data_IF_282672291768
#
_entry.id   IF_282672291768
#
_cell.length_a   1.000
_cell.length_b   1.000
_cell.length_c   1.000
_cell.angle_alpha   90.00
_cell.angle_beta   90.00
_cell.angle_gamma   90.00
#
_symmetry.space_group_name_H-M   'P 1'
#
loop_
_entity.id
_entity.type
_entity.pdbx_description
1 polymer ?
#
# COMPACT_ATOMS: atom_id res chain seq x y z
N UNK A 1 -6.61 -23.02 -34.88
CA UNK A 1 -5.39 -23.25 -33.72
C UNK A 1 -4.12 -22.43 -33.79
N UNK A 2 -3.42 -22.25 -32.71
CA UNK A 2 -1.86 -21.71 -33.29
C UNK A 2 -0.97 -22.01 -32.17
N UNK A 3 0.31 -22.69 -32.69
CA UNK A 3 1.05 -23.56 -31.98
C UNK A 3 1.89 -22.59 -30.64
N UNK A 4 1.84 -23.12 -29.74
CA UNK A 4 2.09 -22.58 -28.44
C UNK A 4 3.75 -22.89 -28.46
N UNK A 5 4.51 -21.68 -28.56
CA UNK A 5 6.14 -21.46 -28.40
C UNK A 5 6.48 -21.06 -27.01
N UNK A 6 7.36 -21.69 -26.52
CA UNK A 6 8.02 -21.10 -25.54
C UNK A 6 9.43 -21.21 -24.93
N UNK A 7 10.13 -19.73 -25.04
CA UNK A 7 11.19 -19.38 -25.10
C UNK A 7 11.92 -19.80 -26.89
N UNK A 8 11.16 -19.17 -27.49
CA UNK A 8 11.65 -19.68 -28.90
C UNK A 8 11.67 -21.41 -29.05
N UNK A 9 10.94 -22.31 -28.32
CA UNK A 9 10.99 -23.63 -28.14
C UNK A 9 9.84 -23.88 -28.64
N UNK A 10 9.85 -24.33 -30.08
CA UNK A 10 7.93 -24.89 -30.42
C UNK A 10 7.73 -26.45 -29.91
N UNK A 11 6.93 -26.37 -29.25
CA UNK A 11 5.70 -27.75 -28.54
C UNK A 11 4.40 -28.26 -29.25
N UNK A 12 4.38 -29.22 -28.77
CA UNK A 12 3.07 -29.83 -29.96
C UNK A 12 1.94 -29.61 -28.82
N UNK A 13 1.60 -28.51 -28.22
CA UNK A 13 0.63 -28.23 -27.89
C UNK A 13 0.30 -27.11 -28.86
N UNK A 14 -1.13 -26.86 -28.91
CA UNK A 14 -1.52 -25.63 -29.54
C UNK A 14 -3.18 -24.78 -28.58
N UNK A 15 -3.05 -23.64 -28.98
CA UNK A 15 -4.08 -22.60 -28.57
C UNK A 15 -5.13 -22.18 -29.62
N UNK A 16 -6.60 -22.31 -28.91
CA UNK A 16 -7.53 -22.11 -29.89
C UNK A 16 -7.89 -20.60 -29.46
N UNK A 17 -8.52 -20.18 -30.44
CA UNK A 17 -8.81 -18.98 -29.70
C UNK A 17 -9.75 -18.44 -28.96
N UNK A 18 -10.75 -19.77 -28.08
CA UNK A 18 -11.77 -19.78 -27.68
C UNK A 18 -11.00 -19.98 -25.81
N UNK A 19 -9.18 -20.32 -25.99
CA UNK A 19 -8.73 -20.62 -24.73
C UNK A 19 -8.82 -21.79 -24.50
N UNK A 20 -8.69 -22.88 -25.33
CA UNK A 20 -8.42 -24.18 -25.30
C UNK A 20 -7.19 -24.59 -25.43
N UNK A 21 -6.80 -25.75 -24.88
CA UNK A 21 -5.35 -26.05 -25.32
C UNK A 21 -5.47 -27.46 -26.13
N UNK A 22 -4.76 -27.85 -26.87
CA UNK A 22 -4.88 -29.17 -27.72
C UNK A 22 -3.45 -29.64 -27.92
N UNK A 23 -3.13 -31.10 -27.76
CA UNK A 23 -1.94 -31.76 -27.77
C UNK A 23 -2.01 -32.58 -28.80
N UNK A 24 -1.50 -32.50 -29.92
CA UNK A 24 -1.17 -33.04 -31.04
C UNK A 24 -0.45 -34.50 -31.09
N UNK A 25 -0.02 -34.70 -29.61
CA UNK A 25 0.88 -35.96 -29.88
C UNK A 25 0.16 -36.89 -29.37
N UNK A 26 -1.08 -36.53 -28.36
CA UNK A 26 -1.84 -37.56 -27.70
C UNK A 26 -3.66 -37.15 -28.13
N UNK A 27 -3.54 -36.30 -29.49
CA UNK A 27 -4.94 -36.05 -30.20
C UNK A 27 -5.95 -35.74 -29.33
N UNK A 28 -5.35 -34.89 -27.96
CA UNK A 28 -6.87 -34.59 -26.86
C UNK A 28 -6.49 -33.23 -26.87
N UNK A 29 -7.81 -32.54 -25.99
CA UNK A 29 -7.49 -31.50 -25.54
C UNK A 29 -7.31 -31.53 -24.01
N UNK A 30 -6.40 -30.74 -23.04
CA UNK A 30 -6.27 -30.66 -22.32
C UNK A 30 -6.82 -30.28 -21.51
N UNK A 31 -7.21 -30.97 -19.77
CA UNK A 31 -8.16 -30.19 -18.68
C UNK A 31 -7.29 -29.29 -17.99
N UNK A 32 -8.03 -28.12 -18.36
CA UNK A 32 -7.16 -27.18 -17.76
C UNK A 32 -7.50 -27.24 -16.19
N UNK A 33 -6.61 -26.36 -15.24
CA UNK A 33 -6.85 -26.65 -14.01
C UNK A 33 -7.16 -24.63 -13.96
N UNK A 34 -8.22 -24.50 -12.74
CA UNK A 34 -8.26 -23.13 -12.52
C UNK A 34 -7.79 -23.14 -10.94
N UNK A 35 -6.81 -21.68 -10.86
CA UNK A 35 -5.60 -21.63 -10.06
C UNK A 35 -7.10 -21.30 -8.75
N UNK A 36 -6.95 -21.93 -7.66
CA UNK A 36 -8.25 -21.08 -6.26
C UNK A 36 -7.71 -19.98 -6.26
N UNK A 37 -6.46 -19.87 -6.27
CA UNK A 37 -5.99 -18.17 -5.17
C UNK A 37 -6.01 -17.06 -6.56
N UNK A 38 -6.18 -17.34 -7.59
CA UNK A 38 -6.35 -15.90 -8.73
C UNK A 38 -7.35 -16.56 -9.53
N UNK A 39 -8.13 -17.53 -9.41
CA UNK A 39 -9.42 -17.52 -10.29
C UNK A 39 -9.32 -18.09 -11.86
N UNK A 40 -7.75 -17.86 -12.39
CA UNK A 40 -7.20 -18.11 -13.85
C UNK A 40 -7.10 -19.47 -14.23
N UNK A 41 -7.65 -19.88 -15.73
CA UNK A 41 -7.45 -20.85 -16.35
C UNK A 41 -6.33 -21.31 -16.45
N UNK A 42 -5.17 -22.28 -16.34
CA UNK A 42 -4.49 -22.86 -16.72
C UNK A 42 -3.74 -23.89 -17.10
N UNK A 43 -2.74 -24.18 -18.15
CA UNK A 43 -2.41 -25.35 -18.39
C UNK A 43 -0.93 -25.96 -18.28
N UNK A 44 -0.81 -26.89 -17.82
CA UNK A 44 0.74 -27.51 -17.49
C UNK A 44 0.98 -28.63 -19.07
N UNK A 45 1.64 -27.85 -19.28
CA UNK A 45 2.74 -28.65 -20.10
C UNK A 45 4.17 -29.21 -19.92
N UNK A 46 4.10 -30.28 -20.80
CA UNK A 46 5.91 -30.67 -21.10
C UNK A 46 6.04 -30.29 -22.49
N UNK A 47 7.87 -29.89 -22.04
CA UNK A 47 8.42 -29.09 -23.13
C UNK A 47 9.00 -30.08 -23.84
N UNK A 48 9.65 -29.84 -25.02
CA UNK A 48 11.07 -31.18 -25.26
C UNK A 48 12.01 -31.52 -24.84
N UNK A 49 12.38 -31.14 -23.77
CA UNK A 49 13.39 -31.67 -22.76
C UNK A 49 13.17 -31.83 -21.36
N UNK A 50 11.73 -32.25 -21.80
CA UNK A 50 10.67 -33.36 -20.33
C UNK A 50 10.71 -32.16 -19.57
N UNK A 51 11.22 -31.01 -19.25
CA UNK A 51 10.31 -29.68 -18.02
C UNK A 51 9.01 -29.56 -18.72
N UNK A 52 8.82 -29.34 -17.30
CA UNK A 52 7.18 -29.15 -17.22
C UNK A 52 7.17 -27.22 -16.78
N UNK A 53 6.12 -26.60 -17.68
CA UNK A 53 5.51 -24.99 -17.53
C UNK A 53 4.01 -24.96 -17.30
N UNK A 54 3.72 -24.13 -16.47
CA UNK A 54 2.19 -24.01 -15.87
C UNK A 54 1.70 -22.36 -17.16
N UNK A 55 1.13 -22.28 -18.08
CA UNK A 55 0.82 -21.15 -18.52
C UNK A 55 -0.73 -21.33 -18.66
N UNK A 56 -1.13 -19.65 -18.49
CA UNK A 56 -2.26 -19.42 -18.24
C UNK A 56 -3.33 -18.89 -19.78
N UNK A 57 -4.13 -19.39 -19.55
CA UNK A 57 -4.94 -19.51 -21.03
C UNK A 57 -5.51 -17.67 -21.35
N UNK A 58 -5.37 -17.09 -20.96
CA UNK A 58 -6.10 -16.13 -21.17
C UNK A 58 -4.69 -15.26 -21.94
N UNK A 59 -3.19 -15.96 -21.63
CA UNK A 59 -2.33 -14.99 -21.65
C UNK A 59 -1.30 -15.62 -23.25
N UNK A 60 -1.41 -16.96 -23.00
CA UNK A 60 -1.91 -17.85 -24.34
C UNK A 60 -2.58 -17.69 -25.79
N UNK A 61 -4.16 -17.08 -25.37
CA UNK A 61 -4.36 -16.13 -26.53
C UNK A 61 -4.60 -15.10 -26.51
N UNK A 62 -4.23 -14.40 -25.83
CA UNK A 62 -3.70 -12.60 -26.25
C UNK A 62 -2.45 -12.88 -27.11
N UNK A 63 -1.34 -13.46 -26.46
CA UNK A 63 -0.06 -13.89 -27.24
C UNK A 63 0.08 -14.02 -28.44
N UNK A 64 -1.20 -15.33 -29.18
CA UNK A 64 -1.35 -15.35 -30.43
C UNK A 64 -2.33 -15.24 -31.20
N UNK A 65 -2.78 -14.29 -30.87
CA UNK A 65 -4.59 -14.11 -31.71
C UNK A 65 -4.75 -11.97 -31.31
N UNK A 66 -4.23 -11.60 -30.67
CA UNK A 66 -4.46 -10.26 -30.41
C UNK A 66 -3.07 -9.53 -30.96
N UNK A 67 -2.90 -8.23 -31.31
CA UNK A 67 -1.96 -7.68 -32.05
C UNK A 67 -1.51 -7.17 -30.51
N UNK A 68 0.39 -7.57 -30.86
CA UNK A 68 1.34 -7.06 -30.01
C UNK A 68 1.14 -5.34 -29.90
N UNK A 69 1.10 -5.25 -28.19
CA UNK A 69 0.88 -3.43 -28.21
C UNK A 69 2.42 -2.66 -28.63
N UNK A 70 2.18 -1.86 -28.94
CA UNK A 70 3.71 -1.26 -29.33
C UNK A 70 4.01 -0.25 -28.00
N UNK A 71 2.60 -0.11 -27.34
CA UNK A 71 3.34 -0.06 -25.96
C UNK A 71 3.39 -0.74 -25.19
N UNK A 72 5.13 -0.83 -24.44
CA UNK A 72 5.81 -1.74 -23.82
C UNK A 72 4.76 -1.68 -22.26
N UNK A 73 4.59 -0.75 -21.83
CA UNK A 73 4.14 -0.56 -20.66
C UNK A 73 2.25 -1.34 -20.47
N UNK A 74 1.94 -1.77 -21.43
CA UNK A 74 0.88 -2.60 -21.97
C UNK A 74 1.06 -3.98 -21.97
N UNK A 75 1.71 -4.88 -20.42
CA UNK A 75 2.01 -5.47 -20.06
C UNK A 75 1.18 -7.15 -19.71
N UNK A 76 0.12 -6.65 -18.95
CA UNK A 76 -1.29 -7.13 -18.60
C UNK A 76 -2.24 -7.53 -19.71
N UNK A 77 -2.88 -8.53 -19.57
CA UNK A 77 -3.94 -9.22 -20.59
C UNK A 77 -5.40 -8.70 -19.24
N UNK A 78 -6.09 -8.45 -19.45
CA UNK A 78 -7.45 -7.75 -19.22
C UNK A 78 -8.67 -9.09 -19.93
N UNK A 79 -9.68 -9.02 -19.03
CA UNK A 79 -11.28 -9.60 -19.17
C UNK A 79 -12.20 -9.02 -19.32
N UNK A 80 -12.58 -8.33 -20.27
CA UNK A 80 -13.66 -7.37 -20.93
C UNK A 80 -14.06 -7.76 -19.70
N UNK A 81 -14.92 -8.73 -19.67
CA UNK A 81 -16.35 -8.84 -18.93
C UNK A 81 -15.71 -9.00 -17.71
N UNK A 82 -14.61 -9.09 -16.73
CA UNK A 82 -14.23 -9.02 -15.51
C UNK A 82 -14.14 -10.73 -15.73
N UNK A 83 -14.59 -11.78 -15.88
CA UNK A 83 -14.64 -13.03 -15.83
C UNK A 83 -13.61 -13.64 -16.49
N UNK A 84 -12.53 -14.01 -15.38
CA UNK A 84 -11.17 -14.77 -15.77
C UNK A 84 -11.39 -15.97 -16.23
N UNK A 85 -12.62 -16.62 -16.76
CA UNK A 85 -12.73 -18.01 -17.13
C UNK A 85 -13.17 -17.39 -18.64
N UNK A 86 -13.59 -16.71 -19.19
CA UNK A 86 -13.85 -16.34 -20.47
C UNK A 86 -12.69 -15.76 -21.41
N UNK A 87 -12.05 -16.81 -21.67
CA UNK A 87 -10.51 -16.48 -22.13
C UNK A 87 -10.49 -16.54 -24.24
N UNK A 88 -12.14 -15.73 -24.64
CA UNK A 88 -12.43 -15.79 -26.10
C UNK A 88 -11.63 -14.63 -26.30
N UNK A 89 -10.46 -14.79 -27.73
CA UNK A 89 -10.33 -13.44 -27.97
C UNK A 89 -10.61 -12.01 -27.87
N UNK A 90 -11.82 -12.11 -27.98
CA UNK A 90 -12.03 -10.93 -28.15
C UNK A 90 -12.48 -10.14 -26.69
N UNK A 91 -12.89 -10.95 -25.78
CA UNK A 91 -13.24 -10.73 -24.28
C UNK A 91 -11.35 -10.31 -23.76
N UNK A 92 -10.47 -10.11 -24.07
CA UNK A 92 -9.40 -9.91 -23.94
C UNK A 92 -8.66 -8.95 -24.58
N UNK A 93 -7.99 -8.04 -23.72
CA UNK A 93 -7.24 -7.42 -24.27
C UNK A 93 -5.83 -6.47 -23.25
N UNK A 94 -4.60 -6.07 -23.94
CA UNK A 94 -3.39 -5.66 -23.56
C UNK A 94 -3.67 -4.33 -22.24
N UNK A 95 -3.62 -4.20 -21.67
CA UNK A 95 -3.72 -2.90 -20.68
C UNK A 95 -2.37 -2.66 -19.78
N UNK A 96 -2.25 -1.40 -19.20
CA UNK A 96 -1.49 -1.21 -18.49
C UNK A 96 -1.64 -1.54 -16.63
N UNK A 97 -1.12 -1.75 -16.05
CA UNK A 97 -1.47 -1.99 -14.68
C UNK A 97 -2.55 -0.88 -13.95
N UNK A 98 -2.24 0.51 -14.63
CA UNK A 98 -3.28 1.03 -14.19
C UNK A 98 -4.89 1.22 -14.69
N UNK A 99 -4.63 0.77 -15.92
CA UNK A 99 -5.92 0.37 -16.68
C UNK A 99 -6.85 -0.90 -16.05
N UNK A 100 -6.19 -1.58 -15.81
CA UNK A 100 -6.31 -3.07 -15.45
C UNK A 100 -6.92 -2.90 -13.85
N UNK A 101 -6.25 -2.32 -13.05
CA UNK A 101 -6.90 -1.50 -11.81
C UNK A 101 -8.20 -0.52 -11.76
N UNK A 102 -8.08 0.05 -12.84
CA UNK A 102 -9.34 0.91 -12.86
C UNK A 102 -10.34 0.03 -13.37
N UNK A 103 -10.32 -0.64 -14.28
CA UNK A 103 -11.09 -1.36 -14.70
C UNK A 103 -11.32 -2.70 -13.57
N UNK A 104 -10.92 -3.42 -13.20
CA UNK A 104 -11.13 -4.09 -11.39
C UNK A 104 -12.02 -2.96 -10.80
N UNK A 105 -12.17 -2.28 -10.38
CA UNK A 105 -12.42 -0.98 -9.66
C UNK A 105 -14.20 -0.47 -10.37
N UNK A 106 -14.16 -0.33 -11.66
CA UNK A 106 -15.46 0.07 -12.09
C UNK A 106 -16.32 -0.59 -12.29
N UNK A 107 -16.05 -2.28 -12.60
CA UNK A 107 -16.53 -3.61 -12.61
C UNK A 107 -16.98 -4.30 -11.14
N UNK A 108 -16.27 -3.14 -10.14
CA UNK A 108 -17.08 -3.54 -8.60
C UNK A 108 -15.76 -5.17 -8.03
N UNK A 109 -15.02 -5.65 -8.99
CA UNK A 109 -14.36 -6.51 -8.61
C UNK A 109 -13.10 -6.30 -7.06
N UNK A 110 -12.78 -4.83 -7.20
CA UNK A 110 -12.06 -4.13 -6.60
C UNK A 110 -12.54 -3.19 -5.67
N UNK A 111 -13.35 -4.12 -4.46
CA UNK A 111 -13.34 -2.55 -3.44
C UNK A 111 -12.87 -1.67 -2.55
N UNK A 112 -12.67 -0.53 -2.46
CA UNK A 112 -11.91 0.45 -1.57
C UNK A 112 -11.81 0.24 -0.39
N UNK A 113 -11.21 0.73 0.31
CA UNK A 113 -11.10 0.61 2.16
C UNK A 113 -11.50 1.73 2.33
N UNK A 114 -12.46 1.84 2.69
CA UNK A 114 -13.24 3.61 3.27
C UNK A 114 -11.90 3.58 4.53
N UNK A 115 -12.11 4.93 4.42
CA UNK A 115 -10.83 5.57 6.12
C UNK A 115 -11.60 6.26 6.36
N UNK A 116 -12.29 6.58 7.88
CA UNK A 116 -12.51 6.64 8.86
C UNK A 116 -11.54 7.42 9.44
N UNK A 117 -12.09 8.80 9.39
CA UNK A 117 -11.54 10.18 10.59
C UNK A 117 -12.12 10.58 11.48
N UNK A 118 -11.53 10.60 13.04
CA UNK A 118 -12.23 10.94 13.88
C UNK A 118 -11.31 12.06 14.46
N UNK A 119 -12.17 12.78 15.47
CA UNK A 119 -11.50 14.18 16.19
C UNK A 119 -10.39 13.78 17.16
N UNK A 120 -9.92 14.49 18.12
CA UNK A 120 -9.37 14.29 19.26
C UNK A 120 -10.42 13.75 20.70
N UNK A 121 -11.38 13.98 20.59
CA UNK A 121 -12.88 13.37 21.13
C UNK A 121 -13.42 12.17 20.84
N UNK A 122 -12.60 11.50 20.22
CA UNK A 122 -13.34 10.78 19.13
C UNK A 122 -14.48 10.21 18.13
N UNK A 123 -14.75 11.01 18.10
CA UNK A 123 -16.33 11.52 17.07
C UNK A 123 -15.64 11.18 15.85
N UNK A 124 -16.18 10.82 15.25
CA UNK A 124 -16.33 10.45 13.98
C UNK A 124 -16.30 11.86 13.10
N UNK A 125 -15.44 12.53 12.04
CA UNK A 125 -15.89 13.79 12.14
C UNK A 125 -15.83 13.78 10.21
N UNK A 126 -15.31 12.52 9.31
CA UNK A 126 -15.52 12.23 7.92
C UNK A 126 -15.41 10.70 8.16
N UNK A 127 -15.65 10.40 6.58
CA UNK A 127 -15.72 9.40 5.95
C UNK A 127 -14.67 9.30 4.18
N UNK A 128 -13.71 8.74 3.38
CA UNK A 128 -13.32 8.88 2.55
C UNK A 128 -13.23 7.89 2.12
N UNK A 129 -13.62 7.68 0.65
CA UNK A 129 -13.54 6.58 0.02
C UNK A 129 -11.88 5.64 0.03
N UNK A 130 -10.98 6.61 0.03
CA UNK A 130 -9.62 6.38 0.09
C UNK A 130 -8.63 6.63 0.43
N UNK A 131 -7.58 6.13 1.40
CA UNK A 131 -6.07 6.91 1.51
C UNK A 131 -5.84 7.96 1.09
N UNK A 132 -6.26 8.07 -0.46
CA UNK A 132 -5.89 9.05 -1.23
C UNK A 132 -6.79 10.55 -1.23
N UNK A 133 -7.98 10.06 -0.94
CA UNK A 133 -8.99 11.45 -0.86
C UNK A 133 -9.01 11.76 0.56
N UNK A 134 -8.42 11.11 1.65
CA UNK A 134 -8.30 11.21 3.08
C UNK A 134 -7.09 12.32 3.25
N UNK A 135 -5.92 12.09 2.50
CA UNK A 135 -4.43 13.15 2.19
C UNK A 135 -4.88 14.19 1.65
N UNK A 136 -5.61 14.34 0.34
CA UNK A 136 -6.10 15.41 0.09
C UNK A 136 -6.74 16.72 0.83
N UNK A 137 -8.02 16.52 1.43
CA UNK A 137 -8.93 16.67 2.32
C UNK A 137 -8.32 17.54 3.40
N UNK A 138 -7.52 16.49 4.05
CA UNK A 138 -6.57 16.94 5.24
C UNK A 138 -5.54 17.55 5.26
N UNK A 139 -4.32 17.54 3.83
CA UNK A 139 -3.13 17.65 3.64
C UNK A 139 -2.08 16.90 4.64
N UNK A 140 -2.71 15.96 4.70
CA UNK A 140 -1.81 14.66 5.64
C UNK A 140 -1.49 14.31 4.61
N UNK A 141 0.47 13.48 4.54
CA UNK A 141 0.34 12.63 3.40
C UNK A 141 -0.07 11.01 3.89
N UNK A 142 -0.39 10.56 2.45
CA UNK A 142 -0.54 9.28 2.41
C UNK A 142 0.08 8.41 2.79
N UNK A 143 1.77 7.88 3.29
CA UNK A 143 2.59 7.38 4.08
C UNK A 143 1.85 7.50 5.03
N UNK A 144 1.75 8.79 5.92
CA UNK A 144 1.26 8.92 6.99
C UNK A 144 -0.18 8.52 7.72
N UNK A 145 -0.80 8.47 7.00
CA UNK A 145 -2.45 8.05 7.10
C UNK A 145 -2.25 6.22 7.28
N UNK A 146 -1.56 5.86 5.75
CA UNK A 146 -1.13 4.76 6.04
C UNK A 146 -0.97 3.56 6.82
N UNK A 147 0.29 4.29 7.55
CA UNK A 147 1.28 3.97 8.72
C UNK A 147 -0.02 4.02 10.22
N UNK A 148 -0.50 4.95 10.45
CA UNK A 148 -1.45 4.84 11.17
C UNK A 148 -2.77 3.83 11.24
N UNK A 149 -3.55 3.58 10.16
CA UNK A 149 -4.32 2.89 9.48
C UNK A 149 -3.66 1.09 9.67
N UNK A 150 -2.52 0.91 10.04
CA UNK A 150 -1.71 -0.09 10.10
C UNK A 150 -1.84 -0.86 11.51
N UNK A 151 -1.50 0.25 12.02
CA UNK A 151 -1.50 0.20 13.75
C UNK A 151 -3.26 -0.46 14.56
N UNK A 152 -2.25 -1.23 15.33
CA UNK A 152 -3.29 -2.03 16.57
C UNK A 152 -4.03 -1.07 17.10
N UNK A 153 -2.86 -0.33 17.85
CA UNK A 153 -3.18 1.00 18.93
C UNK A 153 -3.08 2.08 17.82
N UNK A 154 -4.60 2.74 17.77
CA UNK A 154 -4.32 3.59 16.90
C UNK A 154 -3.85 5.29 17.63
N UNK A 155 -2.93 6.08 17.12
CA UNK A 155 -2.05 7.23 17.85
C UNK A 155 -2.87 8.64 16.54
N UNK A 156 -2.43 9.99 16.58
CA UNK A 156 -3.06 10.65 16.61
C UNK A 156 -2.21 11.04 15.35
N UNK A 157 -2.63 11.73 14.50
CA UNK A 157 -1.97 11.73 12.99
C UNK A 157 -2.67 12.96 12.53
N UNK A 158 -1.74 14.20 12.37
CA UNK A 158 -2.44 15.29 11.81
C UNK A 158 -3.31 15.36 12.82
N UNK A 159 -3.46 15.58 13.82
CA UNK A 159 -4.64 16.02 14.68
C UNK A 159 -6.44 15.25 14.75
N UNK A 160 -5.68 13.82 13.92
CA UNK A 160 -6.93 13.35 13.65
C UNK A 160 -6.59 11.65 14.26
N UNK A 161 -7.50 10.95 14.46
CA UNK A 161 -7.00 9.04 14.40
C UNK A 161 -8.17 8.58 12.92
N UNK A 162 -7.01 7.72 12.74
CA UNK A 162 -7.53 6.70 11.37
C UNK A 162 -8.20 5.65 11.90
N UNK A 163 -9.38 4.68 11.36
CA UNK A 163 -9.77 4.08 11.20
C UNK A 163 -9.93 3.05 9.48
N UNK A 164 -9.95 1.89 9.40
CA UNK A 164 -10.50 1.40 8.35
C UNK A 164 -12.29 0.75 9.01
N UNK A 165 -12.54 0.80 9.99
CA UNK A 165 -14.12 0.32 10.21
C UNK A 165 -14.57 1.87 11.24
N UNK A 166 -15.53 1.91 11.06
CA UNK A 166 -16.58 2.90 11.49
C UNK A 166 -16.57 3.09 13.17
N UNK A 167 -15.50 2.70 14.02
CA UNK A 167 -15.37 2.72 15.11
C UNK A 167 -14.42 2.56 15.34
N UNK A 168 -13.57 3.26 16.19
CA UNK A 168 -12.65 3.19 16.43
C UNK A 168 -11.86 1.87 17.74
N UNK A 169 -10.73 1.54 17.26
CA UNK A 169 -10.18 0.58 18.03
C UNK A 169 -9.37 0.91 19.60
N UNK A 170 -8.49 0.48 19.87
CA UNK A 170 -7.64 0.63 20.95
C UNK A 170 -7.03 1.83 20.51
N UNK A 171 -6.92 2.88 21.32
CA UNK A 171 -6.23 4.35 21.66
C UNK A 171 -5.29 4.39 22.24
N UNK A 172 -3.88 4.96 22.09
CA UNK A 172 -3.11 4.96 22.91
C UNK A 172 -3.27 5.85 23.59
N UNK A 173 -2.68 5.74 25.13
CA UNK A 173 -3.63 6.20 26.19
C UNK A 173 -2.34 7.37 26.63
N UNK A 174 -2.63 8.51 25.91
CA UNK A 174 -1.13 9.26 26.04
C UNK A 174 -1.96 10.36 27.57
N UNK A 175 -2.03 9.78 28.64
CA UNK A 175 -2.14 9.99 30.42
C UNK A 175 -1.20 9.79 30.30
N UNK A 176 -0.07 9.02 30.20
CA UNK A 176 1.19 8.57 30.77
C UNK A 176 2.59 8.78 29.85
N UNK A 177 2.16 9.99 28.82
CA UNK A 177 3.27 10.81 28.21
C UNK A 177 3.31 12.23 29.13
N UNK A 178 4.47 11.56 29.93
CA UNK A 178 5.12 12.76 31.16
C UNK A 178 4.25 13.82 30.96
N UNK A 179 3.49 14.47 31.75
CA UNK A 179 3.13 16.16 31.57
C UNK A 179 4.57 17.00 31.12
N UNK A 180 4.94 17.63 29.74
CA UNK A 180 6.08 18.47 29.62
C UNK A 180 6.39 18.89 30.90
N UNK A 181 7.42 18.84 31.90
CA UNK A 181 7.65 19.50 32.82
C UNK A 181 7.80 20.64 32.58
N UNK A 182 7.31 21.87 33.62
CA UNK A 182 7.67 23.01 32.88
C UNK A 182 9.20 23.34 33.36
N UNK A 183 9.94 23.88 32.51
CA UNK A 183 11.42 24.73 32.69
C UNK A 183 11.26 25.75 32.89
N UNK A 184 12.33 26.12 33.85
CA UNK A 184 12.31 27.81 34.54
C UNK A 184 14.28 27.76 33.62
N UNK A 185 14.38 29.25 32.94
CA UNK A 185 15.72 29.29 32.76
C UNK A 185 15.57 30.95 34.00
N UNK A 186 17.13 30.14 34.36
CA UNK A 186 18.17 31.80 34.84
C UNK A 186 19.29 31.87 34.38
N UNK A 187 20.27 33.21 34.56
CA UNK A 187 21.43 33.58 34.23
C UNK A 187 22.22 32.74 34.94
N UNK A 188 23.62 33.17 34.76
CA UNK A 188 24.42 32.38 35.56
C UNK A 188 24.99 32.78 37.04
N UNK A 189 24.34 33.84 37.94
CA UNK A 189 23.70 34.53 38.71
C UNK A 189 22.82 33.63 39.73
N UNK A 190 21.84 32.93 38.98
CA UNK A 190 20.72 32.39 39.37
C UNK A 190 19.53 33.51 39.44
N UNK A 191 19.65 34.51 38.70
CA UNK A 191 18.47 34.90 38.46
C UNK A 191 17.32 34.61 37.09
N UNK A 192 16.07 34.76 37.63
CA UNK A 192 14.70 34.09 36.99
C UNK A 192 14.98 34.92 35.69
N UNK A 193 15.03 34.35 34.35
CA UNK A 193 14.71 35.09 33.27
C UNK A 193 13.19 34.94 32.37
N UNK A 194 13.09 33.30 32.36
CA UNK A 194 11.84 33.06 32.03
C UNK A 194 11.17 31.21 32.41
N UNK A 195 10.19 30.87 31.63
CA UNK A 195 9.12 30.14 32.11
C UNK A 195 9.01 29.06 30.80
N UNK A 196 8.85 28.16 30.53
CA UNK A 196 9.08 27.29 29.45
C UNK A 196 7.64 26.22 29.57
N UNK A 197 6.96 25.90 28.86
CA UNK A 197 6.04 24.84 29.10
C UNK A 197 6.68 23.28 29.15
N UNK A 198 7.83 23.09 27.95
CA UNK A 198 8.99 22.28 28.04
C UNK A 198 9.95 22.63 27.95
N UNK A 199 10.79 21.42 28.11
CA UNK A 199 12.03 21.71 27.30
C UNK A 199 11.91 21.68 25.96
N UNK A 200 11.58 21.27 25.14
CA UNK A 200 11.19 21.67 23.79
C UNK A 200 10.84 22.93 23.65
N UNK A 201 10.24 23.73 24.12
CA UNK A 201 10.01 25.01 23.65
C UNK A 201 10.98 25.85 24.05
N UNK A 202 11.95 25.44 25.09
CA UNK A 202 12.77 26.24 26.22
C UNK A 202 13.70 26.45 25.20
N UNK A 203 14.40 25.40 24.23
CA UNK A 203 15.16 24.92 23.81
C UNK A 203 15.22 25.63 22.36
N UNK A 204 13.71 25.49 20.99
CA UNK A 204 13.93 26.48 20.51
C UNK A 204 14.15 27.78 20.81
N UNK A 205 13.57 28.42 22.03
CA UNK A 205 13.60 29.72 21.95
C UNK A 205 15.17 30.33 21.92
N UNK A 206 15.70 29.63 22.60
CA UNK A 206 17.51 29.44 22.34
C UNK A 206 18.40 28.86 21.54
N UNK A 207 17.66 28.65 20.23
CA UNK A 207 18.13 28.01 18.85
C UNK A 207 18.88 26.79 19.21
N UNK A 208 18.09 25.83 19.61
CA UNK A 208 19.34 24.66 20.44
C UNK A 208 18.71 23.46 19.41
N UNK A 209 19.64 22.84 19.05
CA UNK A 209 19.23 21.56 18.09
C UNK A 209 18.00 20.47 18.56
N UNK A 210 18.30 20.40 19.78
CA UNK A 210 17.49 19.71 20.64
C UNK A 210 17.12 19.99 22.11
N UNK A 211 16.37 19.39 22.86
CA UNK A 211 16.60 19.75 24.20
C UNK A 211 16.78 18.49 25.19
N UNK A 212 17.60 17.45 24.78
CA UNK A 212 18.71 16.52 25.77
C UNK A 212 19.00 17.76 26.76
N UNK A 213 19.86 18.53 26.62
CA UNK A 213 20.81 19.13 27.56
C UNK A 213 20.19 20.11 28.74
N UNK A 214 19.34 20.58 27.84
CA UNK A 214 18.26 21.07 28.78
C UNK A 214 17.22 20.33 30.04
N UNK A 215 17.26 19.02 29.30
CA UNK A 215 16.20 18.13 30.65
C UNK A 215 17.97 17.56 31.56
N UNK A 216 18.46 17.48 31.25
CA UNK A 216 19.76 17.10 31.76
C UNK A 216 20.74 18.19 32.57
N UNK A 217 20.43 19.17 32.42
CA UNK A 217 20.18 20.39 33.77
C UNK A 217 19.09 20.53 34.52
N UNK A 218 18.01 20.30 34.02
CA UNK A 218 16.83 20.10 35.04
C UNK A 218 16.63 18.75 35.51
N UNK A 219 17.69 17.78 35.74
CA UNK A 219 17.72 16.46 35.96
C UNK A 219 19.16 16.87 36.88
N UNK A 220 19.74 17.50 36.80
CA UNK A 220 21.04 18.00 37.92
C UNK A 220 22.24 17.26 36.89
N UNK A 221 22.54 16.87 36.04
CA UNK A 221 23.32 15.48 35.41
C UNK A 221 24.52 17.12 35.17
N UNK A 222 24.40 18.24 34.32
CA UNK A 222 24.96 18.93 33.64
C UNK A 222 25.02 20.76 34.66
N UNK A 223 25.31 21.36 35.09
CA UNK A 223 25.28 22.50 35.83
C UNK A 223 24.58 23.89 35.33
N UNK A 224 24.88 23.93 33.85
CA UNK A 224 24.38 24.94 32.76
C UNK A 224 24.27 24.67 31.56
N UNK A 225 23.38 24.83 30.40
CA UNK A 225 23.66 24.76 29.06
C UNK A 225 23.35 26.30 28.40
N UNK A 226 24.09 26.68 27.13
CA UNK A 226 24.46 27.58 26.46
C UNK A 226 24.10 29.44 27.41
N UNK A 227 25.26 29.19 28.45
CA UNK A 227 25.05 29.95 29.39
C UNK A 227 23.73 30.68 30.43
N UNK A 228 22.85 29.52 30.50
CA UNK A 228 21.73 29.32 30.88
C UNK A 228 21.88 28.12 32.28
N UNK A 229 20.93 28.20 33.12
CA UNK A 229 21.05 27.72 34.13
C UNK A 229 19.50 26.72 33.99
N UNK A 230 19.26 25.99 34.22
CA UNK A 230 17.75 25.16 33.72
C UNK A 230 17.25 24.41 34.81
N UNK A 231 16.13 24.38 35.53
CA UNK A 231 15.51 24.06 36.59
C UNK A 231 14.05 23.50 35.99
#
# INVERSE_FOLDING_TARGET
MKQIIVNNISTWYYITEDGKCYNSKTDNYLKGQVNYKNGYLSYNITLPDGSKKRLYAHRLVAENYLEQPLNKNKNQVNHIDGNKLNNISDNLEWVTPKENTNHAIQCGLKKFKHVFCFNKDRKLVAEYKSVKDAAAATNISVSLIFQELQKDIKSLCGGFYWSHEKELGKIKNYKNLGRAKEVLQYDLNGKYINKYSSAGEAARSIGAKNSSHIGECCRGKIKQYKGFIWR
#
